data_IF_047964431178
#
_entry.id   IF_047964431178
#
_cell.length_a   1.000
_cell.length_b   1.000
_cell.length_c   1.000
_cell.angle_alpha   90.00
_cell.angle_beta   90.00
_cell.angle_gamma   90.00
#
_symmetry.space_group_name_H-M   'P 1'
#
loop_
_entity.id
_entity.type
_entity.pdbx_description
1 polymer ?
#
# COMPACT_ATOMS: atom_id res chain seq x y z
N UNK A 1 6.97 17.61 -1.67
CA UNK A 1 5.25 16.54 -1.42
C UNK A 1 5.74 15.42 -2.02
N UNK A 2 5.58 14.34 -1.80
CA UNK A 2 5.64 13.31 -2.51
C UNK A 2 4.02 13.16 -3.16
N UNK A 3 4.06 12.30 -4.70
CA UNK A 3 3.18 12.78 -5.24
C UNK A 3 1.77 11.47 -4.68
N UNK A 4 0.84 11.81 -4.45
CA UNK A 4 -0.72 11.55 -4.21
C UNK A 4 -1.05 10.79 -5.35
N UNK A 5 -1.59 9.92 -5.10
CA UNK A 5 -2.87 9.10 -6.67
C UNK A 5 -4.12 8.96 -6.06
N UNK A 6 -5.20 9.09 -6.56
CA UNK A 6 -6.48 8.73 -6.60
C UNK A 6 -6.68 7.34 -5.45
N UNK A 7 -6.25 6.50 -5.78
CA UNK A 7 -6.21 5.07 -5.31
C UNK A 7 -4.83 4.29 -5.21
N UNK A 8 -4.61 3.02 -4.41
CA UNK A 8 -3.73 2.41 -4.70
C UNK A 8 -3.70 1.87 -6.12
N UNK A 9 -4.18 1.51 -6.79
CA UNK A 9 -4.20 1.01 -8.43
C UNK A 9 -3.20 1.67 -9.19
N UNK A 10 -3.63 3.40 -8.84
CA UNK A 10 -2.97 4.26 -9.27
C UNK A 10 -1.77 4.58 -8.98
N UNK A 11 -1.39 4.35 -7.65
CA UNK A 11 -0.05 4.13 -7.55
C UNK A 11 0.58 3.40 -7.83
N UNK A 12 0.22 2.10 -7.68
CA UNK A 12 0.79 0.96 -8.53
C UNK A 12 1.13 0.76 -9.77
N UNK A 13 0.35 1.13 -10.49
CA UNK A 13 0.53 1.52 -12.03
C UNK A 13 1.60 2.67 -11.99
N UNK A 14 1.67 3.89 -11.23
CA UNK A 14 2.70 5.05 -11.48
C UNK A 14 4.10 4.91 -10.86
N UNK A 15 3.89 4.08 -9.84
CA UNK A 15 5.18 3.61 -8.83
C UNK A 15 5.60 2.62 -8.69
N UNK A 16 7.03 2.15 -9.96
CA UNK A 16 7.19 1.13 -9.92
C UNK A 16 8.11 0.45 -8.52
N UNK A 17 8.46 1.10 -7.87
CA UNK A 17 9.07 1.13 -6.37
C UNK A 17 7.77 0.54 -5.20
N UNK A 18 6.56 1.38 -5.42
CA UNK A 18 5.15 1.08 -4.69
C UNK A 18 4.80 0.05 -4.62
N UNK A 19 4.35 -0.86 -6.62
CA UNK A 19 4.74 -2.18 -6.68
C UNK A 19 5.32 -2.89 -6.33
N UNK A 20 6.62 -2.42 -6.37
CA UNK A 20 8.02 -3.94 -5.75
C UNK A 20 7.17 -4.30 -4.74
N UNK A 21 7.42 -3.13 -4.09
CA UNK A 21 6.82 -3.38 -2.10
C UNK A 21 5.86 -3.77 -1.39
N UNK A 22 4.90 -3.55 -2.30
CA UNK A 22 3.55 -3.90 -2.28
C UNK A 22 3.36 -5.61 -2.68
N UNK A 23 4.15 -5.65 -3.77
CA UNK A 23 4.17 -7.40 -4.12
C UNK A 23 4.87 -8.27 -3.40
N UNK A 24 6.03 -7.89 -2.22
CA UNK A 24 6.65 -8.23 -1.15
C UNK A 24 5.75 -8.86 0.10
N UNK A 25 4.90 -7.81 0.57
CA UNK A 25 3.80 -8.22 1.37
C UNK A 25 3.15 -9.37 1.72
N UNK A 26 2.77 -9.93 2.47
CA UNK A 26 2.05 -10.98 2.75
C UNK A 26 0.13 -10.93 1.82
N UNK A 27 -0.06 -11.98 1.45
CA UNK A 27 -1.21 -12.18 0.74
C UNK A 27 -2.60 -11.38 1.45
N UNK A 28 -2.44 -11.76 2.57
CA UNK A 28 -3.59 -11.01 3.88
C UNK A 28 -3.41 -9.43 3.95
N UNK A 29 -2.07 -9.14 4.08
CA UNK A 29 -1.80 -7.98 4.16
C UNK A 29 -2.18 -6.78 2.73
N UNK A 30 -2.02 -7.51 1.34
CA UNK A 30 -2.41 -7.41 0.12
C UNK A 30 -3.92 -7.21 -0.17
N UNK A 31 -4.56 -7.78 0.58
CA UNK A 31 -6.00 -8.22 0.45
C UNK A 31 -6.60 -7.10 1.57
N UNK A 32 -6.22 -6.65 2.52
CA UNK A 32 -6.52 -5.66 3.19
C UNK A 32 -6.41 -4.27 2.76
N UNK A 33 -4.70 -4.16 2.53
CA UNK A 33 -4.87 -3.09 1.39
C UNK A 33 -5.87 -2.74 0.54
N UNK A 34 -6.32 -3.53 -0.33
CA UNK A 34 -6.90 -4.12 -1.59
C UNK A 34 -8.98 -3.58 -1.22
N UNK A 35 -8.96 -3.99 0.42
CA UNK A 35 -10.36 -3.52 0.36
C UNK A 35 -10.73 -2.43 1.06
N UNK A 36 -9.00 -1.10 1.57
CA UNK A 36 -9.55 -0.36 1.62
C UNK A 36 -8.76 0.86 0.91
N UNK A 37 -9.29 1.11 -0.36
CA UNK A 37 -8.45 2.29 -1.39
C UNK A 37 -8.43 3.37 -1.18
N UNK A 38 -9.52 3.83 -0.14
CA UNK A 38 -9.21 5.00 0.17
C UNK A 38 -8.37 5.75 1.35
N UNK A 39 -7.20 5.69 1.51
CA UNK A 39 -5.77 6.24 2.42
C UNK A 39 -5.32 5.93 2.24
N UNK A 40 -4.79 5.25 0.86
CA UNK A 40 -3.07 4.09 0.68
C UNK A 40 -3.27 4.95 -0.99
N UNK A 41 -2.67 6.07 -1.12
CA UNK A 41 -2.39 7.14 -2.22
C UNK A 41 -1.40 7.46 -2.55
N UNK A 42 -0.20 7.18 -1.77
CA UNK A 42 1.63 7.62 -1.85
C UNK A 42 2.30 6.34 -1.41
N UNK A 43 3.29 6.49 -1.46
CA UNK A 43 4.46 5.39 -1.08
C UNK A 43 4.68 5.02 0.32
N UNK A 44 4.64 6.28 1.28
CA UNK A 44 4.45 6.99 2.46
C UNK A 44 3.31 5.88 3.10
N UNK A 45 1.97 6.23 2.42
CA UNK A 45 1.13 5.76 3.09
C UNK A 45 0.51 4.18 3.39
N UNK A 46 1.63 3.66 1.98
CA UNK A 46 1.59 2.29 1.66
C UNK A 46 2.22 1.42 2.93
N UNK A 47 3.24 1.97 3.19
CA UNK A 47 4.23 1.66 4.31
C UNK A 47 3.87 1.66 5.67
N UNK A 48 3.30 2.76 5.70
CA UNK A 48 2.77 3.15 6.97
C UNK A 48 1.52 1.79 7.28
N UNK A 49 0.76 1.98 6.43
CA UNK A 49 -0.55 1.59 6.56
C UNK A 49 -0.14 -0.46 6.56
N UNK A 50 1.10 -0.70 5.93
CA UNK A 50 1.41 -2.55 5.45
C UNK A 50 1.97 -2.65 7.38
N UNK A 51 2.84 -1.80 7.91
CA UNK A 51 3.29 -1.79 9.11
C UNK A 51 2.41 -1.91 10.39
N UNK A 52 1.25 -0.93 9.77
CA UNK A 52 0.21 -1.18 10.96
C UNK A 52 -0.53 -2.83 11.15
N UNK A 53 -0.87 -3.34 9.97
CA UNK A 53 -1.04 -4.33 9.55
C UNK A 53 -0.56 -5.94 10.03
N UNK A 54 1.07 -5.21 9.61
CA UNK A 54 2.02 -6.59 10.17
C UNK A 54 2.26 -6.71 11.22
N UNK A 55 2.04 -5.51 12.42
CA UNK A 55 1.92 -5.08 13.99
C UNK A 55 1.15 -5.51 14.61
N UNK A 56 0.17 -5.79 14.05
CA UNK A 56 -1.15 -6.20 14.69
C UNK A 56 -1.51 -8.20 14.80
N UNK A 57 -0.65 -9.02 13.71
CA UNK A 57 -0.49 -10.12 14.30
C UNK A 57 0.60 -10.61 14.60
N UNK A 58 1.36 -9.94 16.08
CA UNK A 58 2.14 -10.83 16.50
C UNK A 58 1.61 -10.60 18.17
#
# INVERSE_FOLDING_TARGET
MEPTYSDIYMLLQREPVAKQYFDTLPDYVREQIRTRPNGVNSFASLKDYAENLTRGDG
#
